data_IF_218353266251
#
_entry.id   IF_218353266251
#
_cell.length_a   1.000
_cell.length_b   1.000
_cell.length_c   1.000
_cell.angle_alpha   90.00
_cell.angle_beta   90.00
_cell.angle_gamma   90.00
#
_symmetry.space_group_name_H-M   'P 1'
#
loop_
_entity.id
_entity.type
_entity.pdbx_description
1 polymer ?
#
# COMPACT_ATOMS: atom_id res chain seq x y z
N UNK A 1 -5.21 -9.15 4.78
CA UNK A 1 -6.27 -9.10 4.16
C UNK A 1 -6.43 -8.63 2.71
N UNK A 2 -6.55 -9.08 1.12
CA UNK A 2 -6.36 -7.82 0.44
C UNK A 2 -7.44 -8.74 -0.75
N UNK A 3 -8.30 -7.74 -1.41
CA UNK A 3 -8.97 -7.99 -2.44
C UNK A 3 -9.09 -7.09 -3.69
N UNK A 4 -9.03 -7.66 -4.73
CA UNK A 4 -8.63 -6.88 -6.15
C UNK A 4 -7.43 -5.95 -6.24
N UNK A 5 -6.45 -5.96 -5.49
CA UNK A 5 -5.27 -5.31 -5.06
C UNK A 5 -5.41 -4.35 -4.04
N UNK A 6 -6.70 -4.39 -2.97
CA UNK A 6 -6.78 -3.05 -2.31
C UNK A 6 -6.49 -4.59 -0.90
N UNK A 7 -5.64 -3.41 0.29
CA UNK A 7 -5.51 -4.20 0.97
C UNK A 7 -6.41 -3.83 2.78
N UNK A 8 -6.44 -4.56 3.27
CA UNK A 8 -7.16 -3.99 5.38
C UNK A 8 -6.14 -4.40 5.93
N UNK A 9 -6.10 -4.14 6.87
CA UNK A 9 -5.70 -3.67 8.43
C UNK A 9 -6.60 -4.06 9.38
N UNK A 10 -6.41 -4.99 10.11
CA UNK A 10 -7.54 -5.73 10.67
C UNK A 10 -7.12 -5.97 12.35
N UNK A 11 -8.20 -5.88 13.05
CA UNK A 11 -8.05 -5.11 14.61
C UNK A 11 -9.21 -5.84 14.94
N UNK A 12 -9.13 -6.79 16.27
CA UNK A 12 -10.06 -7.43 17.10
C UNK A 12 -10.45 -6.37 18.19
N UNK A 13 -11.54 -6.10 18.88
CA UNK A 13 -11.82 -5.33 19.48
C UNK A 13 -12.84 -6.67 20.70
N UNK A 14 -12.10 -6.28 21.95
CA UNK A 14 -12.18 -7.71 23.04
C UNK A 14 -13.20 -7.15 23.65
N UNK A 15 -13.77 -5.98 23.66
CA UNK A 15 -14.81 -5.31 24.38
C UNK A 15 -16.03 -5.95 23.95
N UNK A 16 -16.21 -5.06 22.63
CA UNK A 16 -17.52 -5.42 21.54
C UNK A 16 -16.97 -7.13 20.77
N UNK A 17 -16.21 -7.96 20.96
CA UNK A 17 -16.41 -9.15 20.54
C UNK A 17 -16.72 -8.88 18.94
N UNK A 18 -15.91 -7.93 18.26
CA UNK A 18 -16.03 -7.92 17.36
C UNK A 18 -14.57 -7.48 16.31
N UNK A 19 -14.60 -7.64 15.29
CA UNK A 19 -13.40 -7.37 14.04
C UNK A 19 -13.47 -6.56 13.38
N UNK A 20 -12.44 -5.34 13.46
CA UNK A 20 -12.69 -4.20 12.51
C UNK A 20 -11.33 -4.20 11.76
N UNK A 21 -12.28 -4.08 10.70
CA UNK A 21 -11.18 -3.37 9.42
C UNK A 21 -11.27 -2.48 8.87
N UNK A 22 -9.67 -1.34 8.19
CA UNK A 22 -10.13 -0.62 7.19
C UNK A 22 -8.87 -0.84 6.22
N UNK A 23 -9.49 -0.10 5.00
CA UNK A 23 -8.93 -0.38 3.70
C UNK A 23 -7.66 0.78 3.88
N UNK A 24 -6.46 0.32 3.98
CA UNK A 24 -5.32 1.05 4.01
C UNK A 24 -4.90 1.47 2.71
N UNK A 25 -4.54 1.67 1.78
CA UNK A 25 -4.41 2.02 0.38
C UNK A 25 -5.35 2.85 -0.25
N UNK A 26 -6.26 3.84 0.25
CA UNK A 26 -7.19 4.49 -0.42
C UNK A 26 -7.04 6.21 0.79
N UNK A 27 -7.49 6.89 0.14
CA UNK A 27 -7.37 7.93 0.50
C UNK A 27 -8.79 8.60 1.34
N UNK A 28 -10.02 8.01 1.01
CA UNK A 28 -10.62 8.23 1.85
C UNK A 28 -10.72 6.96 2.69
N UNK A 29 -11.66 7.06 3.94
CA UNK A 29 -11.40 6.14 5.45
C UNK A 29 -12.98 5.29 4.87
N UNK A 30 -12.38 3.95 4.42
CA UNK A 30 -13.33 3.32 4.73
C UNK A 30 -13.34 1.73 5.69
N UNK A 31 -13.95 1.94 6.12
CA UNK A 31 -14.35 0.66 7.14
C UNK A 31 -15.37 -0.31 7.15
N UNK A 32 -15.32 -1.24 7.65
CA UNK A 32 -15.84 -2.83 7.89
C UNK A 32 -15.83 -3.55 9.15
N UNK A 33 -16.74 -4.29 9.10
CA UNK A 33 -16.98 -5.18 10.81
C UNK A 33 -17.82 -6.52 10.43
N UNK A 34 -17.36 -7.21 11.17
CA UNK A 34 -17.53 -8.82 11.37
C UNK A 34 -17.55 -9.52 12.91
N UNK A 35 -18.64 -10.48 13.06
CA UNK A 35 -18.10 -10.81 13.96
C UNK A 35 -17.24 -12.11 13.98
N UNK A 36 -16.86 -12.86 13.02
CA UNK A 36 -16.32 -13.89 12.32
C UNK A 36 -15.17 -13.43 11.26
N UNK A 37 -14.31 -14.27 10.65
CA UNK A 37 -13.60 -14.30 9.84
C UNK A 37 -14.16 -14.10 8.44
N UNK A 38 -15.39 -15.04 8.71
CA UNK A 38 -16.06 -15.05 7.24
C UNK A 38 -16.99 -13.51 7.17
N UNK A 39 -17.56 -13.38 7.91
CA UNK A 39 -18.31 -12.02 7.57
C UNK A 39 -17.66 -11.04 7.60
N UNK A 40 -16.54 -10.73 8.25
CA UNK A 40 -15.44 -9.82 8.09
C UNK A 40 -14.56 -9.87 6.38
N UNK A 41 -14.09 -10.87 5.77
CA UNK A 41 -14.30 -10.84 4.86
C UNK A 41 -14.96 -10.51 3.77
N UNK A 42 -16.27 -11.18 3.80
CA UNK A 42 -17.33 -10.57 3.16
C UNK A 42 -17.34 -9.38 3.33
N UNK A 43 -17.52 -9.12 4.59
CA UNK A 43 -17.74 -7.15 4.47
C UNK A 43 -16.77 -6.44 4.05
N UNK A 44 -15.43 -6.95 3.43
CA UNK A 44 -14.43 -6.35 2.91
C UNK A 44 -14.34 -6.25 1.68
N UNK A 45 -14.71 -7.30 0.87
CA UNK A 45 -15.36 -7.90 -0.32
C UNK A 45 -16.12 -6.98 -0.64
N UNK A 46 -17.36 -6.94 -0.01
CA UNK A 46 -18.54 -5.83 -0.25
C UNK A 46 -18.48 -4.43 -0.17
N UNK A 47 -17.51 -3.98 0.53
CA UNK A 47 -16.65 -2.21 0.51
C UNK A 47 -15.79 -2.19 -0.31
N UNK A 48 -15.57 -3.04 -0.87
CA UNK A 48 -14.19 -2.69 -2.40
C UNK A 48 -14.88 -2.63 -3.31
N UNK A 49 -16.57 -3.47 -3.13
CA UNK A 49 -17.10 -3.32 -4.71
C UNK A 49 -18.09 -2.38 -4.46
N UNK A 50 -18.49 -1.83 -3.62
CA UNK A 50 -19.23 -0.74 -3.59
C UNK A 50 -18.13 0.55 -3.60
N UNK A 51 -17.35 0.47 -3.38
CA UNK A 51 -16.50 1.96 -4.05
C UNK A 51 -16.15 1.88 -5.47
N UNK A 52 -15.38 0.51 -6.15
CA UNK A 52 -15.48 0.47 -7.17
C UNK A 52 -16.98 1.25 -7.72
N UNK A 53 -18.28 0.26 -7.36
CA UNK A 53 -19.23 0.66 -8.24
C UNK A 53 -19.43 2.18 -7.79
N UNK A 54 -19.05 3.04 -7.17
CA UNK A 54 -19.23 4.20 -6.88
C UNK A 54 -18.41 5.42 -7.39
N UNK A 55 -17.22 5.06 -7.91
CA UNK A 55 -16.32 5.61 -8.91
C UNK A 55 -17.32 5.40 -9.83
N UNK A 56 -17.31 4.35 -10.92
CA UNK A 56 -18.00 4.19 -11.67
C UNK A 56 -19.17 4.73 -11.97
N UNK A 57 -19.99 4.96 -11.32
CA UNK A 57 -21.28 5.82 -11.59
C UNK A 57 -20.86 7.62 -11.11
N UNK A 58 -19.97 7.51 -10.60
CA UNK A 58 -19.29 9.40 -10.85
C UNK A 58 -18.43 9.38 -12.28
N UNK A 59 -18.25 8.50 -12.83
CA UNK A 59 -17.13 8.56 -14.28
C UNK A 59 -15.77 8.74 -13.84
N UNK A 60 -15.41 8.46 -12.68
CA UNK A 60 -13.94 8.68 -12.07
C UNK A 60 -13.44 7.06 -11.67
N UNK A 61 -12.20 7.28 -12.25
CA UNK A 61 -11.37 6.32 -11.72
C UNK A 61 -11.03 6.01 -10.44
N UNK A 62 -11.02 4.61 -10.24
CA UNK A 62 -10.91 4.28 -9.01
C UNK A 62 -8.95 4.69 -8.55
N UNK A 63 -9.12 4.98 -6.82
CA UNK A 63 -7.56 4.46 -6.76
C UNK A 63 -6.86 3.80 -6.86
N UNK A 64 -5.80 3.75 -7.80
CA UNK A 64 -5.10 2.24 -8.09
C UNK A 64 -4.49 2.59 -6.54
N UNK A 65 -4.19 1.36 -5.76
CA UNK A 65 -3.54 0.43 -5.06
C UNK A 65 -1.97 0.67 -5.16
N UNK A 66 -1.19 1.40 -5.06
CA UNK A 66 0.20 1.34 -5.59
C UNK A 66 0.07 1.61 -6.74
N UNK A 67 0.04 2.78 -6.90
CA UNK A 67 0.18 3.34 -8.23
C UNK A 67 1.60 3.72 -8.91
N UNK A 68 2.81 3.46 -8.32
CA UNK A 68 4.12 3.44 -8.56
C UNK A 68 4.56 5.19 -8.16
N UNK A 69 3.75 5.99 -7.15
CA UNK A 69 4.57 7.17 -6.97
C UNK A 69 3.91 7.21 -5.36
N UNK A 70 4.79 7.65 -4.91
CA UNK A 70 4.53 8.40 -3.49
C UNK A 70 5.99 9.16 -3.32
N UNK A 71 5.65 9.97 -2.13
CA UNK A 71 6.34 10.99 -1.96
C UNK A 71 7.22 10.94 -0.64
N UNK A 72 8.40 10.97 -0.46
CA UNK A 72 9.16 10.60 0.70
C UNK A 72 10.25 12.03 1.20
N UNK A 73 9.63 12.30 2.52
CA UNK A 73 10.76 13.62 2.75
C UNK A 73 12.25 12.84 2.94
N UNK A 74 13.15 12.80 3.14
CA UNK A 74 14.35 12.75 3.51
C UNK A 74 15.09 14.22 4.09
N UNK A 75 16.15 14.07 5.02
CA UNK A 75 17.33 15.12 5.17
C UNK A 75 18.13 16.11 3.68
N UNK A 76 17.58 17.36 4.03
CA UNK A 76 18.26 18.35 3.02
C UNK A 76 19.93 17.55 2.71
N UNK A 77 20.73 17.13 3.39
CA UNK A 77 22.44 16.86 3.14
C UNK A 77 21.82 15.63 2.20
N UNK A 78 20.98 14.69 2.54
CA UNK A 78 20.58 13.58 2.06
C UNK A 78 20.15 13.49 0.40
N UNK A 79 19.20 14.48 0.76
CA UNK A 79 18.87 14.84 -0.68
C UNK A 79 20.09 15.44 -1.87
N UNK A 80 20.74 16.36 -1.28
CA UNK A 80 21.96 16.78 -1.96
C UNK A 80 22.64 15.70 -2.48
N UNK A 81 22.74 14.64 -1.83
CA UNK A 81 23.99 13.59 -1.74
C UNK A 81 23.56 12.69 -2.53
N UNK A 82 21.85 12.03 -2.73
CA UNK A 82 21.59 11.62 -4.17
C UNK A 82 21.25 12.00 -4.88
N UNK A 83 20.82 13.35 -5.22
CA UNK A 83 20.96 14.59 -6.45
C UNK A 83 22.73 13.86 -7.10
N UNK A 84 23.87 13.98 -6.60
CA UNK A 84 25.19 14.10 -6.84
C UNK A 84 25.51 12.87 -7.62
N UNK A 85 24.74 12.07 -6.55
CA UNK A 85 25.27 10.58 -6.83
C UNK A 85 24.72 10.00 -8.41
N UNK A 86 23.01 10.59 -8.27
CA UNK A 86 22.32 10.47 -9.25
C UNK A 86 23.22 10.78 -10.86
N UNK A 87 23.79 12.24 -10.81
CA UNK A 87 24.53 12.92 -12.07
C UNK A 87 25.66 12.48 -12.20
N UNK A 88 26.57 11.90 -11.13
CA UNK A 88 27.57 11.07 -11.31
C UNK A 88 27.88 10.24 -12.54
N UNK A 89 26.49 9.42 -11.50
CA UNK A 89 26.19 7.96 -13.01
C UNK A 89 25.20 8.13 -13.61
N UNK A 90 25.06 9.55 -14.37
CA UNK A 90 24.86 9.87 -15.76
C UNK A 90 22.98 9.36 -15.27
N UNK A 91 22.29 9.18 -14.48
CA UNK A 91 20.90 9.07 -14.21
C UNK A 91 20.20 10.17 -13.85
N UNK A 92 18.39 9.92 -14.08
CA UNK A 92 17.67 10.77 -13.24
C UNK A 92 17.96 10.12 -11.55
N UNK A 93 17.51 11.68 -10.85
CA UNK A 93 17.41 11.39 -9.37
C UNK A 93 16.29 9.99 -9.34
N UNK A 94 15.12 9.72 -10.05
CA UNK A 94 14.56 9.22 -9.90
C UNK A 94 14.76 7.48 -9.77
N UNK A 95 16.12 7.11 -11.18
CA UNK A 95 16.10 6.06 -12.02
C UNK A 95 17.46 5.88 -10.71
N UNK A 96 18.36 6.39 -10.30
CA UNK A 96 18.74 6.43 -9.15
C UNK A 96 18.57 5.48 -8.15
N UNK A 97 17.50 6.20 -7.43
CA UNK A 97 16.41 5.83 -5.98
C UNK A 97 15.96 4.53 -6.48
N UNK A 98 14.99 4.39 -7.52
CA UNK A 98 14.49 3.43 -7.98
C UNK A 98 15.54 1.72 -7.83
N UNK A 99 16.82 2.22 -8.84
CA UNK A 99 17.60 1.24 -8.80
C UNK A 99 18.43 0.83 -7.65
N UNK A 100 18.54 1.81 -6.01
CA UNK A 100 18.85 1.53 -5.13
C UNK A 100 17.75 0.91 -4.22
N UNK A 101 16.66 1.13 -4.14
CA UNK A 101 15.18 0.51 -3.74
C UNK A 101 15.29 -1.10 -4.50
N UNK A 102 15.26 -1.34 -5.49
CA UNK A 102 15.30 -2.53 -5.98
C UNK A 102 16.54 -3.51 -5.37
N UNK A 103 17.61 -3.20 -5.43
CA UNK A 103 18.76 -3.76 -4.93
C UNK A 103 18.66 -4.27 -3.60
N UNK A 104 18.23 -3.44 -2.80
CA UNK A 104 17.52 -3.63 -1.46
C UNK A 104 16.87 -4.35 -1.25
N UNK A 105 15.37 -4.27 -1.83
CA UNK A 105 13.94 -5.79 -1.77
C UNK A 105 14.68 -6.82 -2.15
N UNK A 106 15.84 -6.98 -3.18
CA UNK A 106 16.03 -7.93 -3.79
C UNK A 106 16.81 -8.86 -2.52
N UNK A 107 18.05 -8.52 -2.04
CA UNK A 107 18.46 -8.79 -0.85
C UNK A 107 17.79 -9.31 0.02
N UNK A 108 16.46 -8.60 0.81
CA UNK A 108 15.44 -8.82 1.90
C UNK A 108 14.72 -10.28 1.13
N UNK A 109 14.23 -10.39 -0.14
CA UNK A 109 13.37 -11.25 -0.68
C UNK A 109 14.46 -12.03 -1.01
N UNK A 110 15.78 -12.19 -1.00
CA UNK A 110 16.79 -13.40 -1.31
C UNK A 110 16.70 -14.16 0.37
N UNK A 111 17.22 -13.43 0.98
CA UNK A 111 17.30 -13.50 2.70
C UNK A 111 16.15 -14.13 3.10
N UNK A 112 15.06 -14.22 3.29
CA UNK A 112 13.41 -14.14 3.61
C UNK A 112 13.04 -15.60 2.79
N UNK A 113 13.90 -15.78 1.29
CA UNK A 113 13.48 -16.71 0.31
C UNK A 113 14.42 -18.13 1.17
N UNK A 114 15.08 -17.71 1.92
CA UNK A 114 16.05 -18.79 3.04
C UNK A 114 15.46 -19.32 3.92
N UNK A 115 14.12 -18.73 4.42
CA UNK A 115 13.85 -19.09 5.91
C UNK A 115 12.27 -20.14 5.29
N UNK A 116 11.86 -20.36 4.13
CA UNK A 116 10.95 -20.80 3.58
C UNK A 116 11.41 -22.33 3.30
#
# INVERSE_FOLDING_TARGET
>A
MEYKGYFAKVEFDDEANIFHGEIINLRDVITFEGETVKELRKAFHDSVEDYLEFCAERGEDPEKPYSGKFIVRVDPELHKTIAIQARKNGKSLNAWVNETLLKNIKVITQHQGHTH
#
